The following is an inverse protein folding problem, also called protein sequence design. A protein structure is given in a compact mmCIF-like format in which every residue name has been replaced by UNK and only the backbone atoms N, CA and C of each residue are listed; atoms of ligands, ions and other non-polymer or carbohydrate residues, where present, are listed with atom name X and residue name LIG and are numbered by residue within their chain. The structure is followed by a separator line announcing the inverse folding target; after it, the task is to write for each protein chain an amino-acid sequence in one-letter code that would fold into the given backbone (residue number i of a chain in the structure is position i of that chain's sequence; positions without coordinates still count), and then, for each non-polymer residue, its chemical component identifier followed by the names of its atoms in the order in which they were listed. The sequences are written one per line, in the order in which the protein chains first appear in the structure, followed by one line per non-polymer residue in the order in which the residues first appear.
data_IF_092721180709
#
_entry.id   IF_092721180709
#
_cell.length_a   1.000
_cell.length_b   1.000
_cell.length_c   1.000
_cell.angle_alpha   90.00
_cell.angle_beta   90.00
_cell.angle_gamma   90.00
#
_symmetry.space_group_name_H-M   'P 1'
#
loop_
_entity.id
_entity.type
_entity.pdbx_description
1 polymer ?
#
# COMPACT_ATOMS: atom_id res chain seq x y z
N UNK A 1 26.51 35.04 36.58
CA UNK A 1 25.17 35.94 36.23
C UNK A 1 25.24 34.65 34.88
N UNK A 2 26.53 34.75 33.91
CA UNK A 2 26.31 34.43 32.71
C UNK A 2 26.02 32.84 32.73
N UNK A 3 26.41 32.14 33.86
CA UNK A 3 26.36 30.49 34.26
C UNK A 3 25.22 30.43 33.84
N UNK A 4 23.92 31.12 34.83
CA UNK A 4 22.89 30.71 34.97
C UNK A 4 21.90 30.57 33.90
N UNK A 5 22.39 32.09 32.84
CA UNK A 5 21.55 31.92 31.88
C UNK A 5 21.62 30.94 30.60
N UNK A 6 23.22 29.99 30.34
CA UNK A 6 23.23 29.06 29.82
C UNK A 6 22.41 27.42 30.05
N UNK A 7 22.64 27.65 31.45
CA UNK A 7 22.05 26.07 31.71
C UNK A 7 20.19 26.38 31.64
N UNK A 8 19.30 27.63 31.44
CA UNK A 8 17.88 27.95 31.15
C UNK A 8 17.81 27.67 29.63
N UNK A 9 18.90 27.96 28.64
CA UNK A 9 18.40 27.79 26.97
C UNK A 9 18.51 26.36 26.59
N UNK A 10 19.41 25.48 27.24
CA UNK A 10 19.82 24.07 27.19
C UNK A 10 18.63 23.38 27.41
N UNK A 11 18.13 24.05 28.67
CA UNK A 11 16.62 23.25 28.54
C UNK A 11 15.65 23.12 28.47
N UNK A 12 15.82 24.37 27.29
CA UNK A 12 14.25 24.11 26.62
C UNK A 12 14.63 24.01 24.91
N UNK A 13 15.50 23.29 24.63
CA UNK A 13 15.48 22.03 23.35
C UNK A 13 15.17 20.68 24.36
N UNK A 14 14.19 20.77 24.77
CA UNK A 14 13.53 18.91 24.66
C UNK A 14 12.71 19.12 22.88
N UNK A 15 13.98 17.79 22.27
CA UNK A 15 13.12 17.07 21.70
C UNK A 15 11.97 17.20 22.22
N UNK A 16 10.89 17.21 21.33
CA UNK A 16 9.54 17.11 21.15
C UNK A 16 9.74 14.95 21.01
N UNK A 17 10.27 14.28 21.51
CA UNK A 17 10.17 12.97 21.56
C UNK A 17 8.17 13.05 20.75
N UNK A 18 8.02 12.68 19.81
CA UNK A 18 6.89 12.64 19.24
C UNK A 18 6.29 11.15 20.05
N UNK A 19 5.53 11.51 21.43
CA UNK A 19 4.98 10.49 21.84
C UNK A 19 3.96 10.03 20.82
N UNK A 20 4.32 8.80 20.56
CA UNK A 20 3.69 7.40 19.59
C UNK A 20 2.05 7.69 20.40
N UNK A 21 1.42 8.03 19.54
CA UNK A 21 -0.30 8.30 20.45
C UNK A 21 -0.53 6.50 20.08
N UNK A 22 -0.96 6.02 21.61
CA UNK A 22 -1.65 5.06 22.04
C UNK A 22 -2.82 4.19 20.87
N UNK A 23 -3.52 4.85 19.52
CA UNK A 23 -4.08 4.89 18.95
C UNK A 23 -3.83 3.38 17.94
N UNK A 24 -4.61 2.37 18.24
CA UNK A 24 -3.83 0.94 17.82
C UNK A 24 -5.28 0.56 16.86
N UNK A 25 -4.90 0.15 15.86
CA UNK A 25 -5.51 -0.45 14.65
C UNK A 25 -5.55 -2.28 14.82
N UNK A 26 -6.44 -2.60 15.31
CA UNK A 26 -6.95 -3.68 15.89
C UNK A 26 -7.90 -4.53 15.28
N UNK A 27 -7.78 -5.16 14.51
CA UNK A 27 -8.88 -5.82 14.04
C UNK A 27 -9.19 -7.11 14.11
N UNK A 28 -8.53 -7.48 15.45
CA UNK A 28 -9.12 -8.84 16.19
C UNK A 28 -10.26 -8.67 17.12
N UNK A 29 -10.58 -7.29 17.72
CA UNK A 29 -11.47 -7.20 18.28
C UNK A 29 -12.71 -7.12 17.88
N UNK A 30 -12.73 -6.71 16.51
CA UNK A 30 -13.77 -6.87 15.49
C UNK A 30 -14.86 -7.96 15.69
N UNK A 31 -16.62 -7.24 16.09
CA UNK A 31 -17.55 -8.29 16.45
C UNK A 31 -18.16 -8.45 15.12
N UNK A 32 -18.17 -9.94 14.68
CA UNK A 32 -19.29 -10.55 13.89
C UNK A 32 -19.97 -9.34 12.95
N UNK A 33 -20.74 -8.49 14.30
CA UNK A 33 -21.90 -8.00 13.06
C UNK A 33 -21.41 -6.95 12.40
N UNK A 34 -19.86 -6.68 12.17
CA UNK A 34 -19.51 -5.96 11.73
C UNK A 34 -18.53 -5.98 10.45
N UNK A 35 -18.52 -7.39 10.36
CA UNK A 35 -17.81 -8.36 9.19
C UNK A 35 -19.15 -8.39 8.25
N UNK A 36 -19.04 -8.07 6.92
CA UNK A 36 -20.15 -7.95 5.53
C UNK A 36 -19.09 -9.23 4.74
N UNK A 37 -19.52 -10.57 4.60
CA UNK A 37 -19.23 -11.10 2.85
C UNK A 37 -19.48 -10.28 1.52
N UNK A 38 -18.40 -10.71 0.93
CA UNK A 38 -18.76 -10.45 -0.31
C UNK A 38 -18.27 -11.10 -1.11
N UNK A 39 -18.88 -11.44 -2.08
CA UNK A 39 -18.60 -12.69 -3.76
C UNK A 39 -17.84 -11.42 -4.94
N UNK A 40 -17.17 -12.02 -5.26
CA UNK A 40 -16.60 -11.20 -6.47
C UNK A 40 -17.69 -11.21 -7.43
N UNK A 41 -18.18 -10.01 -8.13
CA UNK A 41 -19.06 -9.97 -9.12
C UNK A 41 -18.41 -10.53 -10.60
N UNK A 42 -16.91 -9.99 -10.63
CA UNK A 42 -16.58 -10.55 -11.73
C UNK A 42 -14.69 -11.10 -10.99
N UNK A 43 -14.11 -11.68 -11.64
CA UNK A 43 -12.86 -12.29 -11.84
C UNK A 43 -12.32 -12.31 -13.16
N UNK A 44 -11.00 -11.03 -13.11
CA UNK A 44 -10.22 -10.70 -14.31
C UNK A 44 -9.07 -11.57 -14.46
N UNK A 45 -8.17 -12.03 -15.27
CA UNK A 45 -6.67 -12.94 -15.19
C UNK A 45 -5.96 -12.20 -15.75
N UNK A 46 -4.94 -11.79 -14.75
CA UNK A 46 -3.98 -11.10 -15.58
C UNK A 46 -2.66 -11.59 -16.06
N UNK A 47 -3.03 -12.45 -16.30
CA UNK A 47 -1.71 -13.55 -16.76
C UNK A 47 -2.35 -13.84 -18.20
N UNK A 48 -3.62 -13.94 -18.98
CA UNK A 48 -3.61 -13.92 -19.94
C UNK A 48 -3.46 -12.26 -21.05
N UNK A 49 -2.73 -11.07 -20.45
CA UNK A 49 -2.12 -10.20 -20.60
C UNK A 49 -0.93 -10.57 -21.06
N UNK A 50 -0.30 -9.87 -22.08
CA UNK A 50 0.56 -9.97 -23.32
C UNK A 50 2.01 -9.06 -22.18
N UNK A 51 1.66 -9.97 -20.80
CA UNK A 51 2.96 -9.54 -20.03
C UNK A 51 4.27 -9.69 -19.70
N UNK A 52 4.19 -10.96 -20.16
CA UNK A 52 5.02 -12.22 -19.90
C UNK A 52 4.84 -12.89 -18.13
N UNK A 53 5.87 -13.28 -17.31
CA UNK A 53 5.62 -13.77 -16.09
C UNK A 53 6.02 -12.55 -15.42
N UNK A 54 5.25 -12.63 -14.56
CA UNK A 54 5.18 -11.51 -13.05
C UNK A 54 4.51 -11.60 -12.00
N UNK A 55 5.00 -11.13 -11.03
CA UNK A 55 4.59 -11.17 -9.95
C UNK A 55 4.01 -9.77 -9.08
N UNK A 56 2.31 -9.87 -9.52
CA UNK A 56 1.61 -8.94 -8.81
C UNK A 56 2.11 -8.45 -7.74
N UNK A 57 1.84 -7.32 -7.21
CA UNK A 57 1.98 -6.71 -5.79
C UNK A 57 1.42 -5.52 -5.82
N UNK A 58 1.57 -4.51 -5.53
CA UNK A 58 0.61 -3.09 -5.52
C UNK A 58 -0.27 -2.91 -6.88
N UNK A 59 -1.43 -2.35 -6.62
CA UNK A 59 -2.14 -1.72 -7.57
C UNK A 59 -2.56 -0.15 -7.45
N UNK A 60 -2.44 0.75 -8.16
CA UNK A 60 -3.39 1.87 -8.36
C UNK A 60 -4.07 2.35 -9.61
N UNK A 61 -4.89 3.70 -9.05
CA UNK A 61 -5.94 4.42 -10.49
C UNK A 61 -4.94 5.61 -10.97
N UNK A 62 -4.68 5.65 -11.88
CA UNK A 62 -4.25 7.27 -12.73
C UNK A 62 -5.38 7.58 -12.91
N UNK A 63 -6.18 8.54 -12.57
CA UNK A 63 -7.08 9.48 -12.60
C UNK A 63 -6.55 10.34 -13.91
N UNK A 64 -5.59 11.06 -13.76
CA UNK A 64 -5.04 11.70 -14.95
C UNK A 64 -6.20 11.08 -16.61
N UNK A 65 -4.78 9.65 -16.59
CA UNK A 65 -4.88 8.96 -18.09
C UNK A 65 -6.43 7.90 -17.58
N UNK A 66 -6.74 8.02 -16.86
CA UNK A 66 -7.75 6.83 -16.55
C UNK A 66 -7.33 5.42 -16.95
N UNK A 67 -6.07 5.05 -16.65
CA UNK A 67 -5.54 4.21 -16.31
C UNK A 67 -5.16 3.27 -14.88
N UNK A 68 -4.91 2.09 -15.31
CA UNK A 68 -4.13 1.09 -13.65
C UNK A 68 -2.98 0.93 -14.04
N UNK A 69 -1.94 1.12 -12.89
CA UNK A 69 -1.04 0.60 -12.40
C UNK A 69 -1.13 -0.48 -12.09
N UNK A 70 0.09 -1.11 -12.51
CA UNK A 70 0.02 -2.52 -11.01
C UNK A 70 2.02 -2.78 -11.44
N UNK A 71 2.04 -3.25 -9.98
CA UNK A 71 3.87 -3.31 -9.60
C UNK A 71 3.67 -4.84 -9.84
N UNK A 72 5.10 -4.86 -10.91
CA UNK A 72 6.42 -5.96 -10.47
C UNK A 72 7.07 -6.42 -9.44
N UNK A 73 6.82 -7.89 -8.96
CA UNK A 73 7.88 -7.70 -7.41
C UNK A 73 9.06 -7.86 -8.46
N UNK A 74 9.37 -8.20 -9.72
CA UNK A 74 10.72 -8.46 -9.85
C UNK A 74 10.93 -10.04 -9.82
N UNK A 75 10.90 -10.74 -8.82
CA UNK A 75 10.63 -12.18 -8.77
C UNK A 75 10.83 -13.22 -9.93
N UNK A 76 9.67 -13.33 -10.41
CA UNK A 76 9.06 -13.81 -11.79
C UNK A 76 10.11 -13.31 -13.15
N UNK A 77 10.49 -12.20 -13.21
CA UNK A 77 10.57 -11.26 -14.15
C UNK A 77 12.25 -10.83 -14.60
N UNK A 78 12.98 -11.72 -13.62
CA UNK A 78 14.44 -12.14 -13.15
C UNK A 78 14.96 -10.58 -12.94
N UNK A 79 14.36 -10.37 -11.56
CA UNK A 79 15.09 -9.16 -10.78
C UNK A 79 14.95 -8.10 -11.47
N UNK A 80 13.88 -7.81 -12.38
CA UNK A 80 13.33 -6.45 -12.97
C UNK A 80 12.15 -5.70 -11.95
N UNK A 81 12.40 -4.80 -11.44
CA UNK A 81 11.00 -4.03 -10.81
C UNK A 81 10.44 -2.93 -11.92
N UNK A 82 9.45 -3.48 -12.29
CA UNK A 82 8.93 -2.68 -13.39
C UNK A 82 6.91 -2.35 -12.81
N UNK A 83 6.56 -0.88 -13.61
CA UNK A 83 5.26 -1.31 -13.50
C UNK A 83 4.35 -1.45 -14.88
N UNK A 84 3.53 -1.93 -14.75
CA UNK A 84 2.21 -2.02 -15.99
C UNK A 84 1.37 -1.65 -15.71
N UNK A 85 1.12 -0.65 -16.89
CA UNK A 85 0.23 0.19 -17.10
C UNK A 85 -0.84 -0.46 -17.81
N UNK A 86 -2.14 -0.35 -17.48
CA UNK A 86 -3.34 -0.86 -17.71
C UNK A 86 -4.39 -0.51 -18.45
N UNK A 87 -5.19 0.01 -19.20
CA UNK A 87 -6.83 0.26 -19.83
C UNK A 87 -7.24 0.61 -18.58
N UNK A 88 -8.18 1.18 -18.59
CA UNK A 88 -9.52 1.57 -17.76
C UNK A 88 -10.30 0.57 -17.65
N UNK A 89 -10.18 -0.74 -19.03
CA UNK A 89 -10.84 -1.96 -18.80
C UNK A 89 -9.96 -3.20 -18.10
N UNK A 90 -9.13 -2.92 -17.57
CA UNK A 90 -7.95 -4.10 -17.51
C UNK A 90 -7.84 -5.41 -18.10
N UNK A 91 -7.77 -4.71 -19.33
CA UNK A 91 -7.90 -5.71 -20.58
C UNK A 91 -6.34 -5.64 -21.25
N UNK A 92 -5.71 -4.78 -21.39
CA UNK A 92 -4.67 -4.66 -22.38
C UNK A 92 -3.49 -3.58 -21.60
N UNK A 93 -2.45 -4.00 -21.91
CA UNK A 93 -1.68 -3.62 -21.55
C UNK A 93 -0.92 -2.18 -22.13
N UNK A 94 -0.91 -0.82 -21.83
CA UNK A 94 -0.42 -0.08 -22.51
C UNK A 94 1.29 0.42 -22.28
N UNK A 95 1.44 -0.07 -21.45
CA UNK A 95 3.29 0.01 -21.57
C UNK A 95 3.52 -0.95 -20.18
N UNK A 96 5.01 -0.97 -20.30
CA UNK A 96 5.80 -1.56 -19.23
C UNK A 96 7.00 -0.39 -19.35
N UNK A 97 6.89 -0.36 -17.77
CA UNK A 97 7.54 0.81 -17.57
C UNK A 97 9.10 0.24 -16.38
N UNK A 98 10.12 0.23 -16.81
CA UNK A 98 11.63 -0.39 -15.81
C UNK A 98 11.84 0.76 -14.97
N UNK A 99 11.84 0.43 -13.54
CA UNK A 99 12.32 1.62 -12.84
C UNK A 99 13.56 2.02 -12.69
N UNK A 100 14.49 2.79 -12.56
CA UNK A 100 15.84 3.14 -13.12
C UNK A 100 16.32 3.71 -11.71
N UNK A 101 17.32 3.61 -11.25
CA UNK A 101 17.53 4.39 -9.88
C UNK A 101 17.63 4.22 -8.70
N UNK A 102 16.52 3.32 -8.35
CA UNK A 102 15.88 3.04 -7.44
C UNK A 102 16.91 2.62 -6.40
N UNK A 103 15.93 3.12 -5.22
CA UNK A 103 17.44 2.71 -3.77
C UNK A 103 16.77 1.93 -3.08
N UNK A 104 17.14 0.43 -2.45
CA UNK A 104 16.85 -0.76 -1.52
C UNK A 104 18.17 -0.78 -0.81
N UNK A 105 17.75 -2.07 0.10
CA UNK A 105 18.63 -2.31 1.07
C UNK A 105 19.59 -3.47 1.21
N UNK A 106 19.13 -3.78 -0.83
CA UNK A 106 20.22 -4.81 -1.62
C UNK A 106 19.22 -6.12 -1.71
N UNK A 107 17.73 -6.00 -1.10
CA UNK A 107 16.28 -6.80 -1.42
C UNK A 107 15.72 -6.05 -2.60
N UNK A 108 15.40 -6.74 -4.23
CA UNK A 108 14.37 -5.99 -4.87
C UNK A 108 12.77 -6.96 -4.21
N UNK A 109 12.32 -6.02 -3.79
CA UNK A 109 11.22 -6.19 -3.31
C UNK A 109 10.14 -4.65 -3.17
N UNK A 110 9.36 -4.53 -4.43
CA UNK A 110 8.52 -3.85 -5.12
C UNK A 110 7.50 -4.30 -4.35
N UNK A 111 6.89 -3.47 -3.31
CA UNK A 111 5.19 -3.99 -2.81
C UNK A 111 4.41 -2.75 -3.22
N UNK A 112 4.00 -1.84 -2.43
CA UNK A 112 2.67 -1.20 -2.37
C UNK A 112 2.68 -0.03 -3.50
N UNK A 113 2.28 0.45 -4.12
CA UNK A 113 1.84 1.95 -5.37
C UNK A 113 1.08 3.05 -4.92
N UNK A 114 1.21 3.92 -5.08
CA UNK A 114 0.44 5.12 -4.88
C UNK A 114 0.42 6.38 -6.57
N UNK A 115 -0.84 6.53 -6.50
CA UNK A 115 -0.62 7.54 -7.71
C UNK A 115 -0.84 8.93 -6.95
N UNK A 116 0.03 9.73 -7.43
CA UNK A 116 0.40 11.22 -7.13
C UNK A 116 -0.26 12.19 -7.66
N UNK A 117 -1.95 12.72 -7.57
CA UNK A 117 -2.23 13.53 -8.89
C UNK A 117 -1.66 15.27 -8.82
N UNK A 118 -0.49 15.45 -7.71
CA UNK A 118 -0.20 16.89 -8.01
C UNK A 118 1.18 16.37 -9.08
N UNK A 119 2.16 16.01 -9.10
CA UNK A 119 3.35 15.89 -9.47
C UNK A 119 3.01 14.55 -10.93
N UNK A 120 1.86 14.13 -10.77
CA UNK A 120 2.11 12.91 -11.88
C UNK A 120 2.99 12.12 -11.93
N UNK A 121 3.28 11.70 -10.41
CA UNK A 121 4.05 10.69 -10.52
C UNK A 121 3.36 8.87 -9.60
N UNK A 122 4.23 8.35 -9.26
CA UNK A 122 4.30 7.10 -8.42
C UNK A 122 4.82 7.21 -7.45
N UNK A 123 4.51 6.78 -6.27
CA UNK A 123 4.79 6.48 -5.02
C UNK A 123 4.79 4.97 -5.09
N UNK A 124 6.38 4.13 -4.42
CA UNK A 124 6.85 3.28 -4.62
C UNK A 124 6.95 2.62 -2.96
N UNK A 125 7.03 1.62 -3.06
CA UNK A 125 7.39 0.78 -1.30
C UNK A 125 8.54 0.19 -1.89
N UNK A 126 9.21 0.58 -1.32
CA UNK A 126 10.61 -0.30 -1.40
C UNK A 126 11.70 -0.67 -0.15
N UNK A 127 11.98 -1.69 0.57
CA UNK A 127 12.54 -2.38 1.38
C UNK A 127 11.85 -1.17 2.47
N UNK A 128 13.53 -0.57 3.00
CA UNK A 128 12.91 0.49 4.20
C UNK A 128 12.71 1.88 3.93
N UNK A 129 12.68 1.76 2.30
CA UNK A 129 12.00 3.69 2.00
C UNK A 129 10.68 3.50 1.08
N UNK A 130 10.50 4.98 0.70
CA UNK A 130 9.33 4.58 0.15
C UNK A 130 9.86 5.86 -1.25
N UNK A 131 9.45 5.95 -2.17
CA UNK A 131 9.91 6.37 -3.50
C UNK A 131 9.11 7.22 -4.06
N UNK A 132 9.16 8.29 -4.82
CA UNK A 132 8.83 9.02 -6.46
C UNK A 132 9.26 8.72 -7.29
N UNK A 133 8.51 7.95 -8.15
CA UNK A 133 9.36 7.81 -9.58
C UNK A 133 7.96 8.46 -10.54
N UNK A 134 8.40 9.22 -11.51
CA UNK A 134 7.95 9.93 -12.76
C UNK A 134 7.02 7.99 -13.52
N UNK A 135 6.09 8.52 -14.15
CA UNK A 135 5.70 7.18 -15.35
C UNK A 135 6.12 6.77 -16.22
N UNK A 136 7.68 7.22 -16.17
CA UNK A 136 8.94 6.98 -17.15
C UNK A 136 10.03 5.81 -16.35
N UNK A 137 9.72 5.77 -14.52
CA UNK A 137 10.55 4.51 -14.55
C UNK A 137 11.81 5.66 -13.66
N UNK A 138 11.60 7.03 -13.90
CA UNK A 138 12.80 7.70 -13.03
C UNK A 138 12.49 8.01 -11.61
N UNK A 139 13.01 7.98 -10.64
CA UNK A 139 13.37 8.22 -9.54
C UNK A 139 13.47 9.73 -9.26
N UNK A 140 12.71 10.74 -8.88
CA UNK A 140 12.46 11.89 -8.39
C UNK A 140 12.76 12.25 -6.68
N UNK A 141 12.23 11.49 -5.90
CA UNK A 141 12.22 11.35 -4.66
C UNK A 141 12.62 10.39 -3.91
N UNK A 142 13.00 10.39 -2.64
CA UNK A 142 13.44 9.08 -1.34
C UNK A 142 12.95 9.77 -0.07
N UNK A 143 11.72 9.06 0.64
CA UNK A 143 11.93 9.21 1.97
C UNK A 143 12.53 7.66 2.48
N UNK A 144 13.33 7.93 3.75
CA UNK A 144 13.56 7.22 4.17
C UNK A 144 13.20 6.74 5.54
N UNK A 145 12.82 5.32 5.44
CA UNK A 145 12.09 5.01 6.54
C UNK A 145 13.06 4.26 7.60
N UNK A 146 14.58 4.18 7.48
CA UNK A 146 15.17 3.48 8.47
C UNK A 146 15.23 4.49 9.79
N UNK A 147 15.31 5.74 9.66
CA UNK A 147 14.81 6.11 11.08
C UNK A 147 14.26 6.26 11.91
N UNK A 148 13.12 5.83 11.51
CA UNK A 148 12.18 5.20 12.02
C UNK A 148 11.99 3.80 12.76
N UNK A 149 13.15 3.28 12.64
CA UNK A 149 13.74 1.72 13.83
C UNK A 149 13.55 0.63 12.69
N UNK A 150 13.75 0.85 11.14
CA UNK A 150 13.98 -0.37 10.22
C UNK A 150 13.07 -0.68 9.90
N UNK A 151 11.18 -0.11 9.86
CA UNK A 151 10.03 -0.44 9.06
C UNK A 151 10.21 -0.75 7.21
N UNK A 152 10.20 -2.04 7.08
CA UNK A 152 9.48 -2.56 5.43
C UNK A 152 8.18 -1.91 5.06
N UNK A 153 8.64 -1.51 4.42
CA UNK A 153 7.39 -0.85 3.57
C UNK A 153 6.41 -1.72 2.73
N UNK A 154 5.25 -1.85 3.00
CA UNK A 154 4.31 -2.94 2.55
C UNK A 154 3.77 -1.87 1.59
N UNK A 155 2.08 -1.53 2.01
CA UNK A 155 1.47 -0.49 1.15
C UNK A 155 1.91 0.78 1.56
N UNK A 156 0.94 1.73 0.41
CA UNK A 156 1.40 2.79 0.47
C UNK A 156 0.05 3.46 -0.50
N UNK A 157 -0.47 4.49 0.14
CA UNK A 157 -1.46 4.82 -0.50
C UNK A 157 -1.48 6.94 -0.32
N UNK A 158 -1.51 7.54 -1.21
CA UNK A 158 -1.47 8.53 -0.96
C UNK A 158 -3.44 9.21 -0.72
N UNK A 159 -3.00 10.10 0.35
CA UNK A 159 -4.65 10.69 0.37
C UNK A 159 -4.35 11.94 -0.67
N UNK A 160 -5.00 12.45 -1.49
CA UNK A 160 -4.87 13.41 -2.88
C UNK A 160 -6.07 14.28 -2.77
N UNK A 161 -6.31 14.61 -1.09
CA UNK A 161 -7.32 15.58 -0.90
C UNK A 161 -6.71 16.55 0.28
N UNK A 162 -5.20 15.86 1.03
CA UNK A 162 -4.50 16.86 1.65
C UNK A 162 -3.26 16.57 1.53
N UNK A 163 -3.22 15.74 0.55
CA UNK A 163 -1.94 15.70 -0.35
C UNK A 163 -0.50 14.99 0.68
N UNK A 164 -1.08 14.02 1.69
CA UNK A 164 -0.81 13.36 2.56
C UNK A 164 -0.15 11.85 2.45
N UNK A 165 1.14 11.19 3.02
CA UNK A 165 0.89 9.72 2.53
C UNK A 165 0.89 8.79 3.60
N UNK A 166 -0.05 7.76 3.34
CA UNK A 166 0.26 6.85 4.25
C UNK A 166 1.01 5.23 3.76
N UNK A 167 1.53 5.09 5.00
CA UNK A 167 2.73 3.57 4.51
C UNK A 167 2.33 2.83 5.51
N UNK A 168 2.13 1.71 5.20
CA UNK A 168 2.00 0.29 5.90
C UNK A 168 3.08 -0.15 5.88
N UNK A 169 3.56 -0.80 7.24
CA UNK A 169 4.80 -1.33 7.53
C UNK A 169 4.71 -2.22 8.38
N UNK A 170 4.95 -3.46 7.38
CA UNK A 170 4.57 -4.75 7.46
C UNK A 170 4.51 -5.53 9.63
N UNK A 171 3.07 -5.93 9.76
CA UNK A 171 2.74 -6.46 11.31
C UNK A 171 3.20 -5.18 11.72
N UNK A 172 3.01 -4.00 11.77
CA UNK A 172 3.76 -3.19 13.11
C UNK A 172 3.31 -1.77 13.17
N UNK A 173 2.96 -0.87 12.42
CA UNK A 173 2.69 0.74 12.24
C UNK A 173 2.21 1.03 10.81
N UNK A 174 1.04 1.81 10.87
CA UNK A 174 0.73 2.53 9.71
C UNK A 174 1.33 4.04 10.02
N UNK A 175 1.88 4.55 8.93
CA UNK A 175 2.79 6.01 9.20
C UNK A 175 2.23 6.62 8.39
N UNK A 176 1.94 8.19 8.78
CA UNK A 176 1.41 9.24 8.03
C UNK A 176 2.31 10.56 7.95
N UNK A 177 2.95 10.68 7.07
CA UNK A 177 3.80 11.72 6.18
C UNK A 177 2.98 12.91 5.62
N UNK A 178 3.71 14.01 5.90
CA UNK A 178 3.65 14.99 4.88
C UNK A 178 4.15 14.54 3.50
N UNK A 179 3.95 15.13 2.07
CA UNK A 179 4.95 14.73 1.33
C UNK A 179 6.65 15.34 1.37
N UNK A 180 6.95 15.61 1.97
CA UNK A 180 7.84 16.25 2.35
C UNK A 180 9.13 15.15 3.17
N UNK A 181 8.19 14.06 3.72
CA UNK A 181 8.73 12.87 4.53
C UNK A 181 8.89 12.93 6.11
N UNK A 182 8.17 14.41 6.48
CA UNK A 182 8.04 14.17 8.02
C UNK A 182 6.67 13.31 8.36
N UNK A 183 7.27 13.05 9.03
CA UNK A 183 6.26 11.76 10.15
C UNK A 183 4.92 12.87 10.74
N UNK A 184 3.83 12.58 10.19
CA UNK A 184 2.76 13.60 11.19
C UNK A 184 1.98 12.64 12.10
N UNK A 185 2.02 11.34 11.89
CA UNK A 185 1.32 10.45 12.94
C UNK A 185 2.06 8.55 12.58
N UNK A 186 1.85 8.36 13.72
CA UNK A 186 2.13 6.88 13.34
C UNK A 186 0.94 6.19 14.29
N UNK A 187 0.43 4.76 13.84
CA UNK A 187 -0.70 4.02 14.50
C UNK A 187 0.05 2.55 14.26
N UNK A 188 0.10 1.69 15.54
CA UNK A 188 0.28 0.56 15.95
C UNK A 188 -0.70 -0.23 15.51
N UNK A 189 -0.30 -1.05 14.50
CA UNK A 189 -1.21 -2.89 13.61
C UNK A 189 -1.25 -3.62 14.61
N UNK A 190 -2.44 -3.93 14.64
CA UNK A 190 -2.40 -5.53 15.10
C UNK A 190 -2.71 -6.22 14.51
N UNK A 191 -2.88 -6.49 13.00
CA UNK A 191 -3.83 -7.67 12.02
C UNK A 191 -2.30 -8.40 11.68
N UNK A 192 -2.32 -9.28 11.42
CA UNK A 192 -1.61 -10.34 11.26
C UNK A 192 -1.67 -10.62 9.56
N UNK A 193 -0.40 -10.67 8.61
CA UNK A 193 -0.62 -11.16 6.83
C UNK A 193 -1.37 -9.67 6.40
N UNK A 194 -0.83 -8.22 7.07
CA UNK A 194 -1.61 -7.13 6.48
C UNK A 194 -0.57 -7.18 5.26
N UNK A 195 -1.30 -6.21 4.12
CA UNK A 195 -0.26 -6.09 2.63
C UNK A 195 0.04 -4.66 1.87
N UNK A 196 -1.55 -3.97 1.44
CA UNK A 196 -1.67 -3.09 0.77
C UNK A 196 -2.66 -2.29 1.42
N UNK A 197 -2.50 -1.16 1.07
CA UNK A 197 -3.51 0.14 1.50
C UNK A 197 -3.99 1.12 0.39
N UNK A 198 -5.30 1.42 0.37
CA UNK A 198 -5.70 2.49 -0.76
C UNK A 198 -6.63 3.25 0.40
N UNK A 199 -6.37 4.76 -0.20
CA UNK A 199 -7.21 5.79 0.58
C UNK A 199 -8.44 6.05 -0.33
N UNK A 200 -9.64 6.40 -0.13
CA UNK A 200 -11.06 6.68 -0.72
C UNK A 200 -11.82 7.08 0.44
N UNK A 201 -12.18 8.49 0.18
CA UNK A 201 -13.62 9.36 0.72
C UNK A 201 -13.28 9.16 2.29
N UNK A 202 -11.77 9.53 2.89
CA UNK A 202 -11.05 9.72 4.08
C UNK A 202 -10.85 8.14 4.96
N UNK A 203 -11.26 7.11 4.26
CA UNK A 203 -10.92 5.41 4.96
C UNK A 203 -10.02 5.22 4.27
N UNK A 204 -9.22 4.39 4.93
CA UNK A 204 -7.82 3.86 4.57
C UNK A 204 -8.65 2.29 4.45
N UNK A 205 -8.60 1.23 3.19
CA UNK A 205 -9.12 0.14 3.01
C UNK A 205 -7.75 -0.81 2.81
N UNK A 206 -7.37 -1.64 4.18
CA UNK A 206 -6.51 -2.51 4.24
C UNK A 206 -6.39 -3.68 3.64
N UNK A 207 -5.86 -4.72 3.01
CA UNK A 207 -5.64 -5.81 2.58
C UNK A 207 -5.25 -6.94 3.75
N UNK A 208 -5.57 -7.96 3.97
CA UNK A 208 -5.24 -8.69 4.61
C UNK A 208 -5.15 -10.36 4.67
N UNK A 209 -4.09 -10.91 4.13
CA UNK A 209 -4.24 -12.54 3.89
C UNK A 209 -3.03 -12.72 2.49
N UNK A 210 -2.06 -11.84 2.66
CA UNK A 210 -0.95 -11.66 1.33
C UNK A 210 -0.72 -13.51 1.23
N UNK A 211 -0.61 -13.93 2.34
CA UNK A 211 0.38 -15.76 2.79
C UNK A 211 -0.91 -16.22 2.47
N UNK A 212 -2.63 -16.11 2.59
CA UNK A 212 -3.61 -17.51 2.54
C UNK A 212 -3.85 -17.81 1.29
N UNK A 213 -3.38 -19.06 0.88
CA UNK A 213 -3.34 -19.81 0.11
C UNK A 213 -4.82 -20.68 -0.68
N UNK A 214 -5.55 -21.10 0.19
CA UNK A 214 -7.09 -21.24 0.55
C UNK A 214 -7.78 -20.85 1.70
N UNK A 215 -7.04 -19.91 2.63
CA UNK A 215 -8.34 -19.50 3.68
C UNK A 215 -9.17 -18.27 3.46
N UNK A 216 -9.91 -17.86 3.95
CA UNK A 216 -10.60 -16.70 4.12
C UNK A 216 -9.60 -15.33 3.70
N UNK A 217 -9.46 -13.77 3.11
CA UNK A 217 -9.16 -13.20 3.10
C UNK A 217 -9.71 -12.04 3.29
N UNK A 218 -9.68 -10.80 4.01
CA UNK A 218 -10.03 -9.72 4.21
C UNK A 218 -9.75 -8.27 3.62
N UNK A 219 -10.53 -6.91 3.66
CA UNK A 219 -9.90 -6.21 3.78
C UNK A 219 -10.41 -5.19 4.94
N UNK A 220 -10.20 -4.39 5.37
CA UNK A 220 -10.11 -3.54 6.69
C UNK A 220 -10.47 -2.28 6.79
N UNK A 221 -11.58 -1.77 6.94
CA UNK A 221 -11.47 -0.24 6.57
C UNK A 221 -11.48 0.51 7.78
N UNK A 222 -10.56 0.86 7.43
CA UNK A 222 -9.98 2.18 8.75
C UNK A 222 -10.62 3.68 8.64
N UNK A 223 -11.15 4.56 9.44
CA UNK A 223 -11.87 5.56 9.34
C UNK A 223 -10.55 6.80 9.73
N UNK A 224 -9.93 7.69 9.25
CA UNK A 224 -9.06 8.11 9.43
C UNK A 224 -9.28 9.31 10.55
N UNK A 225 -10.35 10.09 10.32
CA UNK A 225 -10.74 11.25 11.35
C UNK A 225 -11.96 10.37 12.63
N UNK A 226 -12.33 9.56 12.50
CA UNK A 226 -12.14 8.49 14.35
C UNK A 226 -11.43 7.38 14.53
N UNK A 227 -10.42 7.43 13.92
CA UNK A 227 -9.40 6.99 14.15
C UNK A 227 -9.78 5.30 14.49
N UNK A 228 -10.65 4.92 13.92
CA UNK A 228 -11.72 3.54 14.60
C UNK A 228 -11.53 2.63 13.38
N UNK A 229 -11.57 1.25 13.26
CA UNK A 229 -12.18 0.43 12.32
C UNK A 229 -13.71 0.33 12.26
N UNK A 230 -13.82 0.62 10.88
CA UNK A 230 -15.55 0.92 10.57
C UNK A 230 -16.49 0.05 10.61
N UNK A 231 -15.87 -1.41 9.75
CA UNK A 231 -16.05 -2.30 9.00
C UNK A 231 -14.51 -3.26 8.62
N UNK A 232 -15.29 -4.50 8.52
CA UNK A 232 -14.62 -5.37 7.72
C UNK A 232 -15.58 -6.36 6.17
N UNK A 233 -14.52 -6.35 5.37
CA UNK A 233 -14.83 -7.17 4.25
C UNK A 233 -14.35 -8.64 4.29
N UNK A 234 -15.01 -9.41 4.19
CA UNK A 234 -15.02 -10.67 3.96
C UNK A 234 -14.74 -11.61 2.73
N UNK A 235 -13.36 -11.21 1.87
CA UNK A 235 -13.49 -11.87 0.11
C UNK A 235 -13.37 -12.87 -0.09
N UNK A 236 -14.65 -13.75 -0.54
CA UNK A 236 -14.52 -14.60 -1.03
C UNK A 236 -13.85 -14.82 -2.34
N UNK A 237 -12.94 -15.92 -2.66
CA UNK A 237 -12.39 -16.05 -3.91
C UNK A 237 -10.95 -15.38 -4.26
N UNK A 238 -10.70 -14.96 -3.12
CA UNK A 238 -9.44 -14.08 -3.43
C UNK A 238 -8.53 -14.90 -2.56
N UNK A 239 -7.47 -14.76 -2.85
CA UNK A 239 -6.23 -15.94 -2.16
C UNK A 239 -4.95 -15.40 -2.73
N UNK A 240 -3.90 -14.96 -1.66
CA UNK A 240 -2.74 -14.05 -1.81
C UNK A 240 -3.24 -12.95 -1.98
N UNK A 241 -3.89 -11.93 -1.32
CA UNK A 241 -3.90 -10.83 -1.71
C UNK A 241 -2.97 -10.02 -1.66
N UNK A 242 -2.90 -8.93 -2.91
CA UNK A 242 -1.80 -8.07 -3.31
C UNK A 242 -2.69 -6.59 -2.99
N UNK A 243 -2.41 -6.39 -4.23
CA UNK A 243 -3.19 -4.56 -4.10
C UNK A 243 -4.40 -4.57 -4.56
N UNK A 244 -4.82 -3.21 -4.12
CA UNK A 244 -6.30 -2.78 -3.81
C UNK A 244 -6.70 -1.75 -4.28
N UNK A 245 -7.51 -1.32 -5.09
CA UNK A 245 -8.09 0.15 -5.17
C UNK A 245 -9.95 -0.21 -5.23
N UNK A 246 -10.49 1.27 -4.95
CA UNK A 246 -12.12 1.79 -4.73
C UNK A 246 -12.45 2.47 -5.31
N UNK A 247 -13.49 2.26 -5.69
CA UNK A 247 -14.29 3.42 -6.35
C UNK A 247 -15.57 3.43 -5.94
N UNK A 248 -16.44 4.36 -6.28
CA UNK A 248 -18.15 4.18 -5.82
C UNK A 248 -19.04 2.70 -5.05
N UNK A 249 -18.54 2.06 -6.12
CA UNK A 249 -19.36 1.20 -6.46
C UNK A 249 -18.62 -0.33 -5.67
N UNK A 250 -17.43 0.01 -6.42
CA UNK A 250 -16.60 -1.63 -6.59
C UNK A 250 -15.06 -1.54 -5.50
N UNK A 251 -14.71 -2.51 -4.97
CA UNK A 251 -13.78 -3.20 -4.70
C UNK A 251 -12.78 -3.83 -5.83
N UNK A 252 -11.91 -3.29 -6.17
CA UNK A 252 -10.67 -4.35 -6.60
C UNK A 252 -9.76 -4.82 -6.18
N UNK A 253 -9.51 -6.18 -5.89
CA UNK A 253 -8.19 -6.45 -5.31
C UNK A 253 -7.32 -7.93 -6.50
N UNK A 254 -6.47 -7.56 -6.20
CA UNK A 254 -4.92 -8.06 -6.96
C UNK A 254 -4.52 -8.98 -6.49
N UNK A 255 -4.16 -10.45 -6.62
CA UNK A 255 -4.43 -11.61 -6.26
C UNK A 255 -3.08 -12.23 -7.42
N UNK A 256 -2.19 -12.81 -6.13
CA UNK A 256 -0.69 -13.30 -6.86
C UNK A 256 -1.03 -15.13 -6.25
N UNK A 257 -1.88 -15.60 -6.54
CA UNK A 257 -2.09 -17.24 -6.41
C UNK A 257 -1.41 -17.98 -7.08
N UNK A 258 -0.68 -17.37 -8.09
CA UNK A 258 0.33 -18.16 -8.82
C UNK A 258 1.79 -18.35 -8.09
N UNK A 259 2.60 -17.16 -7.63
CA UNK A 259 3.44 -17.26 -7.05
C UNK A 259 3.21 -17.92 -5.75
N UNK A 260 2.10 -17.75 -4.83
CA UNK A 260 1.88 -18.93 -3.69
C UNK A 260 1.69 -20.35 -3.64
N UNK A 261 1.08 -20.42 -4.91
CA UNK A 261 0.90 -21.95 -5.52
C UNK A 261 -0.92 -21.93 -4.49
N UNK A 262 -1.43 -20.51 -4.08
CA UNK A 262 -2.72 -20.48 -3.67
C UNK A 262 -4.22 -21.46 -4.87
N UNK A 263 -5.41 -21.84 -3.84
CA UNK A 263 -6.42 -22.26 -4.41
C UNK A 263 -7.32 -21.55 -6.10
N UNK A 264 -7.14 -20.84 -6.31
CA UNK A 264 -6.74 -20.01 -7.91
C UNK A 264 -5.63 -19.88 -8.14
N UNK A 265 -4.57 -20.57 -8.48
CA UNK A 265 -3.15 -20.47 -8.90
C UNK A 265 -3.24 -19.87 -10.23
N UNK A 266 -3.55 -18.79 -10.04
CA UNK A 266 -3.46 -17.44 -11.26
C UNK A 266 -2.97 -16.21 -10.48
N UNK A 267 -2.68 -15.11 -11.57
CA UNK A 267 -2.29 -14.07 -11.43
C UNK A 267 -4.23 -13.28 -11.61
N UNK A 268 -4.69 -12.86 -10.54
CA UNK A 268 -6.13 -11.96 -11.05
C UNK A 268 -6.59 -10.78 -10.87
N UNK A 269 -7.72 -10.17 -10.80
CA UNK A 269 -8.26 -9.18 -10.38
C UNK A 269 -9.82 -10.17 -9.86
N UNK A 270 -10.10 -9.71 -8.43
CA UNK A 270 -11.29 -9.89 -7.80
C UNK A 270 -12.22 -8.73 -7.93
N UNK A 271 -13.34 -8.45 -8.56
CA UNK A 271 -13.86 -7.20 -8.69
C UNK A 271 -15.42 -7.46 -7.51
N UNK A 272 -15.63 -6.85 -6.39
CA UNK A 272 -16.72 -6.81 -5.55
C UNK A 272 -17.37 -5.74 -5.13
N UNK A 273 -18.73 -6.03 -5.58
CA UNK A 273 -19.63 -4.59 -5.47
C UNK A 273 -20.14 -4.55 -3.68
N UNK A 274 -20.07 -3.53 -3.19
CA UNK A 274 -20.22 -3.26 -1.77
C UNK A 274 -20.87 -2.48 -1.05
#
# INVERSE_FOLDING_TARGET
LLLLVLIVVVSGLVVKEHRLENVKIDASTMVADNCKELIPTTIMYLDELETGNFTSTGFTYDSANQTFWIADHGTDSGDKLRLIELDSNLKKVLQEVQIENYTNDGKLNLQGIAYDTIDDAIWIAVGDSIQEISKRGKLTKVIDLGKYKKYQANGICMDNEDHTLWVLCYNKYMLHFDREGNLLKSYPVNMKDQDMIYMYDGLIYITVGADYKGEENYCVVFDTQTENIKIQYKLYQSYAVEGIYIDDDYIYVVNDGAFHNAMIPRTYISVYEY
#
